data_IF_037981630944
#
_entry.id   IF_037981630944
#
_cell.length_a   1.000
_cell.length_b   1.000
_cell.length_c   1.000
_cell.angle_alpha   90.00
_cell.angle_beta   90.00
_cell.angle_gamma   90.00
#
_symmetry.space_group_name_H-M   'P 1'
#
loop_
_entity.id
_entity.type
_entity.pdbx_description
1 polymer ?
#
# COMPACT_ATOMS: atom_id res chain seq x y z
N UNK A 1 15.40 -4.63 30.21
CA UNK A 1 15.46 -5.79 29.30
C UNK A 1 16.50 -5.32 28.38
N UNK A 2 17.55 -6.70 27.46
CA UNK A 2 18.97 -6.20 27.08
C UNK A 2 18.47 -5.99 25.42
N UNK A 3 19.24 -4.28 25.02
CA UNK A 3 18.89 -3.94 23.79
C UNK A 3 19.31 -4.77 22.90
N UNK A 4 19.83 -5.73 22.92
CA UNK A 4 19.94 -6.47 21.64
C UNK A 4 18.54 -7.59 21.33
N UNK A 5 18.53 -7.93 22.83
CA UNK A 5 17.05 -8.91 22.76
C UNK A 5 15.68 -8.22 22.30
N UNK A 6 15.65 -7.27 22.27
CA UNK A 6 14.90 -6.14 21.36
C UNK A 6 14.88 -5.94 20.26
N UNK A 7 16.21 -5.42 20.18
CA UNK A 7 16.53 -5.61 18.26
C UNK A 7 16.29 -7.13 17.43
N UNK A 8 16.53 -7.80 18.05
CA UNK A 8 16.30 -9.30 17.83
C UNK A 8 15.17 -9.73 17.29
N UNK A 9 14.18 -9.51 18.63
CA UNK A 9 12.59 -9.74 18.30
C UNK A 9 11.84 -8.84 17.56
N UNK A 10 11.99 -7.58 17.30
CA UNK A 10 11.56 -6.84 16.08
C UNK A 10 11.77 -6.77 14.94
N UNK A 11 13.23 -7.50 15.13
CA UNK A 11 13.46 -7.88 13.39
C UNK A 11 13.53 -9.25 13.06
N UNK A 12 13.14 -10.23 13.95
CA UNK A 12 13.01 -11.46 13.41
C UNK A 12 11.14 -11.50 13.03
N UNK A 13 10.59 -10.26 13.81
CA UNK A 13 8.78 -10.65 13.61
C UNK A 13 8.52 -9.98 12.36
N UNK A 14 9.71 -8.99 11.70
CA UNK A 14 9.73 -7.56 10.62
C UNK A 14 10.16 -8.46 9.42
N UNK A 15 10.89 -9.75 9.72
CA UNK A 15 11.08 -10.30 8.74
C UNK A 15 10.17 -11.47 8.53
N UNK A 16 9.50 -12.10 9.39
CA UNK A 16 8.01 -13.25 9.78
C UNK A 16 6.94 -12.37 8.64
N UNK A 17 6.41 -10.97 8.98
CA UNK A 17 5.62 -10.38 8.16
C UNK A 17 5.87 -10.41 6.93
N UNK A 18 6.50 -10.08 6.44
CA UNK A 18 7.23 -9.64 5.12
C UNK A 18 7.07 -11.40 4.39
N UNK A 19 7.53 -11.96 5.32
CA UNK A 19 7.80 -13.18 4.91
C UNK A 19 6.58 -13.76 4.74
N UNK A 20 5.25 -14.11 5.55
CA UNK A 20 4.07 -14.21 5.16
C UNK A 20 3.07 -13.17 4.79
N UNK A 21 3.56 -12.06 4.28
CA UNK A 21 2.62 -11.30 3.10
C UNK A 21 3.39 -12.11 2.23
N UNK A 22 4.41 -11.97 1.77
CA UNK A 22 5.01 -12.77 0.47
C UNK A 22 4.58 -13.79 -0.12
N UNK A 23 4.41 -14.91 1.20
CA UNK A 23 4.05 -16.13 1.00
C UNK A 23 2.52 -16.20 0.43
N UNK A 24 1.07 -15.22 1.29
CA UNK A 24 0.57 -15.04 0.54
C UNK A 24 0.10 -14.32 -0.76
N UNK A 25 0.80 -13.84 -1.17
CA UNK A 25 0.99 -13.22 -2.25
C UNK A 25 1.36 -14.41 -3.66
N UNK A 26 2.00 -15.42 -3.19
CA UNK A 26 2.63 -16.46 -3.62
C UNK A 26 1.22 -17.48 -4.13
N UNK A 27 0.80 -17.99 -2.35
CA UNK A 27 -0.26 -18.87 -2.55
C UNK A 27 -1.42 -18.83 -3.09
N UNK A 28 -1.94 -17.46 -2.75
CA UNK A 28 -3.42 -16.70 -3.10
C UNK A 28 -3.56 -16.53 -4.68
N UNK A 29 -2.63 -16.11 -5.69
CA UNK A 29 -3.11 -16.26 -7.53
C UNK A 29 -3.38 -17.64 -7.60
N UNK A 30 -1.73 -18.90 -6.95
CA UNK A 30 -1.72 -20.26 -7.29
C UNK A 30 -3.16 -20.83 -6.61
N UNK A 31 -3.54 -20.39 -5.97
CA UNK A 31 -4.83 -21.34 -5.39
C UNK A 31 -6.16 -20.94 -6.53
N UNK A 32 -6.43 -19.63 -6.38
CA UNK A 32 -7.24 -19.32 -7.42
C UNK A 32 -6.99 -19.79 -8.65
N UNK A 33 -5.69 -19.70 -9.38
CA UNK A 33 -5.36 -20.40 -10.69
C UNK A 33 -6.25 -21.50 -10.92
N UNK A 34 -5.69 -22.64 -9.29
CA UNK A 34 -6.35 -23.81 -9.08
C UNK A 34 -7.45 -24.68 -9.48
N UNK A 35 -7.99 -23.52 -8.45
CA UNK A 35 -9.65 -24.18 -7.74
C UNK A 35 -11.12 -23.21 -8.87
N UNK A 36 -10.33 -22.17 -9.13
CA UNK A 36 -11.42 -21.14 -10.44
C UNK A 36 -10.70 -21.25 -11.87
N UNK A 37 -9.48 -21.81 -12.28
CA UNK A 37 -9.22 -22.25 -13.87
C UNK A 37 -9.04 -20.52 -14.49
N UNK A 38 -8.12 -20.49 -15.24
CA UNK A 38 -7.58 -19.64 -16.27
C UNK A 38 -8.07 -18.23 -16.01
N UNK A 39 -9.37 -18.41 -16.69
CA UNK A 39 -10.16 -17.20 -17.00
C UNK A 39 -10.69 -16.46 -15.82
N UNK A 40 -10.45 -17.06 -14.41
CA UNK A 40 -11.17 -15.73 -13.72
C UNK A 40 -9.71 -15.47 -13.19
N UNK A 41 -8.68 -16.19 -12.94
CA UNK A 41 -7.15 -16.03 -13.19
C UNK A 41 -7.31 -14.93 -13.25
N UNK A 42 -7.14 -14.67 -15.11
CA UNK A 42 -7.24 -14.21 -15.73
C UNK A 42 -7.59 -12.04 -15.32
N UNK A 43 -8.59 -12.63 -15.04
CA UNK A 43 -9.24 -11.23 -14.37
C UNK A 43 -8.90 -10.82 -12.97
N UNK A 44 -8.36 -11.49 -12.15
CA UNK A 44 -7.74 -11.09 -11.47
C UNK A 44 -6.56 -10.51 -11.03
N UNK A 45 -6.02 -11.20 -11.96
CA UNK A 45 -4.28 -10.82 -12.14
C UNK A 45 -4.14 -9.37 -13.16
N UNK A 46 -5.58 -9.49 -14.34
CA UNK A 46 -5.99 -7.61 -14.56
C UNK A 46 -6.11 -6.77 -13.17
N UNK A 47 -6.78 -7.40 -12.54
CA UNK A 47 -7.42 -6.10 -11.62
C UNK A 47 -6.16 -6.03 -10.70
N UNK A 48 -5.69 -7.05 -10.13
CA UNK A 48 -4.05 -6.43 -9.19
C UNK A 48 -3.47 -5.56 -9.74
N UNK A 49 -3.27 -5.73 -11.56
CA UNK A 49 -2.11 -4.87 -12.14
C UNK A 49 -2.72 -3.47 -12.05
N UNK A 50 -3.83 -3.42 -12.52
CA UNK A 50 -4.72 -1.75 -12.01
C UNK A 50 -3.89 -1.12 -11.09
N UNK A 51 -4.35 -2.23 -9.84
CA UNK A 51 -4.41 -1.35 -8.61
C UNK A 51 -2.64 -1.42 -8.13
N UNK A 52 -2.05 -2.33 -8.91
CA UNK A 52 -0.07 -1.82 -8.69
C UNK A 52 0.49 -0.64 -9.28
N UNK A 53 -0.13 -0.49 -10.70
CA UNK A 53 -0.09 0.94 -11.26
C UNK A 53 -0.58 1.75 -10.56
N UNK A 54 -2.02 2.15 -10.59
CA UNK A 54 -2.37 3.11 -9.59
C UNK A 54 -1.52 3.67 -8.58
N UNK A 55 -1.47 2.83 -7.59
CA UNK A 55 -0.85 2.70 -6.47
C UNK A 55 0.53 3.75 -6.55
N UNK A 56 1.34 3.48 -7.65
CA UNK A 56 2.46 4.54 -7.42
C UNK A 56 1.68 5.95 -8.20
N UNK A 57 0.93 6.40 -9.02
CA UNK A 57 0.29 7.91 -9.55
C UNK A 57 -0.35 8.21 -7.51
N UNK A 58 -0.68 7.43 -6.99
CA UNK A 58 -1.75 7.92 -5.61
C UNK A 58 -0.99 8.67 -4.74
N UNK A 59 0.06 8.39 -4.45
CA UNK A 59 1.09 9.06 -3.46
C UNK A 59 2.08 9.91 -4.41
N UNK A 60 2.55 9.59 -5.59
CA UNK A 60 3.29 10.55 -6.54
C UNK A 60 4.26 11.05 -5.68
N UNK A 61 5.17 10.26 -5.17
CA UNK A 61 6.19 10.46 -4.11
C UNK A 61 6.84 11.05 -3.02
N UNK A 62 5.37 11.39 -2.28
CA UNK A 62 5.02 11.71 -0.89
C UNK A 62 5.87 10.90 -0.18
N UNK A 63 5.84 9.36 0.00
CA UNK A 63 6.61 8.18 0.71
C UNK A 63 7.88 8.94 0.44
N UNK A 64 8.79 9.52 -0.58
CA UNK A 64 10.31 9.93 -0.23
C UNK A 64 10.04 11.45 0.10
N UNK A 65 9.54 12.42 -0.06
CA UNK A 65 9.24 13.39 0.43
C UNK A 65 9.32 13.98 1.41
N UNK A 66 8.39 13.06 2.20
CA UNK A 66 8.00 13.15 3.93
C UNK A 66 8.74 12.80 5.13
N UNK A 67 9.14 11.42 4.38
CA UNK A 67 10.67 11.34 5.34
C UNK A 67 11.68 12.55 5.63
N UNK A 68 12.04 13.12 4.45
CA UNK A 68 13.12 14.57 4.20
C UNK A 68 12.59 15.64 4.82
N UNK A 69 11.48 16.35 4.57
CA UNK A 69 11.04 17.25 5.69
C UNK A 69 11.08 17.21 7.20
N UNK A 70 10.22 16.06 7.49
CA UNK A 70 9.83 15.90 8.47
C UNK A 70 11.61 15.65 9.34
N UNK A 71 12.52 14.95 8.91
CA UNK A 71 13.65 14.93 9.21
C UNK A 71 14.40 16.08 9.63
N UNK A 72 14.23 17.30 8.89
CA UNK A 72 14.84 18.55 8.90
C UNK A 72 13.87 19.49 9.97
N UNK A 73 12.36 19.18 10.01
CA UNK A 73 12.07 19.86 11.25
C UNK A 73 11.28 18.85 11.86
N UNK A 74 11.69 18.45 12.91
CA UNK A 74 10.51 17.51 13.80
C UNK A 74 9.57 17.87 14.33
N UNK A 75 9.52 19.72 14.59
CA UNK A 75 8.67 19.65 15.84
C UNK A 75 7.43 19.92 14.98
N UNK A 76 6.99 20.55 13.38
CA UNK A 76 6.35 20.03 12.48
C UNK A 76 5.95 19.40 11.47
N UNK A 77 6.28 18.03 12.50
CA UNK A 77 5.80 16.85 11.64
C UNK A 77 4.62 16.56 11.67
N UNK A 78 3.54 16.89 12.86
CA UNK A 78 2.32 16.62 12.53
C UNK A 78 1.21 17.56 11.82
N UNK A 79 2.01 18.81 10.91
CA UNK A 79 1.89 19.67 10.34
C UNK A 79 2.11 18.91 8.99
N UNK A 80 3.09 18.46 8.93
CA UNK A 80 3.81 17.72 7.25
C UNK A 80 2.82 16.29 7.16
N UNK A 81 2.35 16.00 8.07
CA UNK A 81 1.64 14.59 8.17
C UNK A 81 0.30 14.55 7.63
N UNK A 82 -0.52 15.65 8.24
CA UNK A 82 -1.87 16.39 7.84
C UNK A 82 -1.29 17.08 6.20
N UNK A 83 -0.73 17.80 6.08
CA UNK A 83 -0.85 18.27 4.55
C UNK A 83 -0.71 17.08 3.97
N UNK A 84 0.37 16.13 3.95
CA UNK A 84 0.55 14.99 3.06
C UNK A 84 -0.44 14.21 2.89
N UNK A 85 -1.06 13.59 4.12
CA UNK A 85 -2.30 12.85 3.75
C UNK A 85 -3.83 13.33 3.33
N UNK A 86 -3.76 14.73 3.40
CA UNK A 86 -4.79 15.72 2.74
C UNK A 86 -4.09 15.48 1.17
N UNK A 87 -2.94 15.89 0.77
CA UNK A 87 -2.86 15.87 -0.33
C UNK A 87 -2.66 14.33 -1.07
N UNK A 88 -2.43 13.44 -0.21
CA UNK A 88 -2.10 11.81 -0.98
C UNK A 88 -3.73 11.07 -0.72
N UNK A 89 -4.62 11.24 0.10
CA UNK A 89 -6.05 11.29 -0.17
C UNK A 89 -6.75 11.81 -1.69
N UNK A 90 -6.70 13.40 -1.81
CA UNK A 90 -6.57 13.90 -2.77
C UNK A 90 -6.21 13.45 -3.92
N UNK A 91 -4.90 13.16 -4.59
CA UNK A 91 -3.91 12.35 -5.16
C UNK A 91 -4.67 10.82 -5.71
N UNK A 92 -5.01 10.26 -4.57
CA UNK A 92 -5.33 9.05 -4.26
C UNK A 92 -6.66 8.53 -5.20
N UNK A 93 -8.07 9.46 -5.32
CA UNK A 93 -9.12 9.85 -5.79
C UNK A 93 -8.96 10.14 -7.03
N UNK A 94 -8.32 11.35 -7.34
CA UNK A 94 -7.67 11.60 -8.38
C UNK A 94 -7.39 10.37 -9.27
N UNK A 95 -6.65 9.60 -9.18
CA UNK A 95 -6.33 8.17 -9.79
C UNK A 95 -7.29 7.28 -9.54
N UNK A 96 -7.69 7.17 -8.48
CA UNK A 96 -8.90 5.93 -8.67
C UNK A 96 -9.84 6.63 -10.11
N UNK A 97 -10.09 7.26 -9.55
CA UNK A 97 -11.45 8.57 -10.70
C UNK A 97 -10.54 8.23 -12.67
N UNK A 98 -9.35 8.27 -12.37
CA UNK A 98 -8.77 8.38 -13.57
C UNK A 98 -8.88 7.20 -14.68
N UNK A 99 -8.27 5.89 -13.36
CA UNK A 99 -8.33 4.90 -13.95
C UNK A 99 -9.36 4.19 -14.03
N UNK A 100 -10.90 4.53 -13.37
CA UNK A 100 -12.27 4.19 -13.52
C UNK A 100 -12.90 4.32 -14.86
N UNK A 101 -12.47 5.33 -15.23
CA UNK A 101 -12.86 6.25 -16.23
C UNK A 101 -12.21 5.20 -17.58
N UNK A 102 -10.45 4.90 -17.64
CA UNK A 102 -9.62 4.25 -18.46
C UNK A 102 -10.67 3.26 -18.70
N UNK A 103 -10.91 2.37 -17.71
CA UNK A 103 -11.28 0.91 -17.50
C UNK A 103 -12.50 0.78 -17.88
N UNK A 104 -13.65 1.73 -17.94
CA UNK A 104 -15.00 2.54 -18.73
C UNK A 104 -14.75 2.05 -20.00
N UNK A 105 -13.59 3.08 -20.77
CA UNK A 105 -13.15 2.75 -22.48
C UNK A 105 -12.51 1.47 -22.63
N UNK A 106 -12.30 0.43 -21.66
CA UNK A 106 -11.62 -0.65 -22.47
C UNK A 106 -12.46 -1.89 -22.53
N UNK A 107 -13.43 -1.50 -22.11
CA UNK A 107 -14.96 -2.75 -22.72
C UNK A 107 -14.54 -3.88 -21.64
N UNK A 108 -14.08 -4.22 -21.01
CA UNK A 108 -13.76 -5.28 -20.10
C UNK A 108 -15.13 -5.81 -19.40
N UNK A 109 -15.22 -7.38 -19.63
CA UNK A 109 -16.52 -8.18 -19.29
C UNK A 109 -16.52 -7.43 -17.52
N UNK A 110 -17.41 -7.63 -17.63
CA UNK A 110 -18.52 -6.77 -16.40
C UNK A 110 -17.70 -7.78 -15.11
N UNK A 111 -17.35 -8.55 -14.90
CA UNK A 111 -17.00 -9.10 -13.59
C UNK A 111 -15.51 -8.90 -13.39
N UNK A 112 -14.42 -8.30 -14.34
CA UNK A 112 -13.33 -7.98 -14.47
C UNK A 112 -13.40 -6.47 -13.98
N UNK A 113 -14.32 -5.73 -14.51
CA UNK A 113 -14.31 -4.18 -14.06
C UNK A 113 -14.99 -4.07 -13.23
N UNK A 114 -15.79 -4.77 -12.14
CA UNK A 114 -16.02 -4.83 -11.00
C UNK A 114 -14.92 -5.16 -10.06
N UNK A 115 -13.99 -6.01 -10.20
CA UNK A 115 -12.90 -6.81 -9.57
C UNK A 115 -12.11 -5.62 -9.58
N UNK A 116 -12.13 -4.73 -10.72
CA UNK A 116 -10.77 -3.67 -10.70
C UNK A 116 -11.38 -2.44 -10.28
N UNK A 117 -12.91 -2.06 -10.22
CA UNK A 117 -13.14 -0.92 -9.03
C UNK A 117 -13.23 -1.53 -7.52
N UNK A 118 -13.45 -2.95 -7.41
CA UNK A 118 -13.33 -3.24 -5.82
C UNK A 118 -11.39 -3.38 -5.46
N UNK A 119 -11.04 -3.56 -6.31
CA UNK A 119 -9.90 -3.08 -5.67
C UNK A 119 -8.70 -1.86 -5.89
N UNK A 120 -9.54 -0.95 -6.39
CA UNK A 120 -9.37 0.39 -6.44
C UNK A 120 -9.50 1.14 -4.88
N UNK A 121 -11.28 1.08 -4.71
CA UNK A 121 -12.10 1.79 -3.78
C UNK A 121 -11.23 1.26 -2.63
N UNK A 122 -11.14 -0.24 -2.73
CA UNK A 122 -10.97 -0.65 -1.17
C UNK A 122 -9.45 -0.64 -0.80
N UNK A 123 -8.29 -0.21 -2.12
CA UNK A 123 -6.80 -0.31 -1.24
C UNK A 123 -6.24 0.99 -1.56
N UNK A 124 -6.72 1.49 -2.89
CA UNK A 124 -5.98 2.55 -3.39
C UNK A 124 -5.62 3.93 -1.77
N UNK A 125 -6.97 4.03 -1.23
CA UNK A 125 -7.04 4.85 -0.35
C UNK A 125 -6.55 4.67 0.83
N UNK A 126 -6.80 3.66 1.70
CA UNK A 126 -5.95 3.21 2.78
C UNK A 126 -4.24 2.53 2.54
N UNK A 127 -4.37 2.46 1.46
CA UNK A 127 -2.87 2.07 1.28
C UNK A 127 -1.92 3.37 0.79
N UNK A 128 -2.46 4.19 0.72
CA UNK A 128 -1.97 5.48 0.42
C UNK A 128 -1.69 6.09 1.82
N UNK A 129 -2.81 6.25 2.55
CA UNK A 129 -2.65 6.85 3.77
C UNK A 129 -1.72 6.03 5.11
N UNK A 130 -1.70 4.76 4.91
CA UNK A 130 -0.70 3.41 5.54
C UNK A 130 0.63 3.72 5.09
N UNK A 131 1.02 3.99 3.68
CA UNK A 131 2.38 4.28 3.21
C UNK A 131 2.68 5.70 4.12
N UNK A 132 2.38 6.57 3.67
CA UNK A 132 2.37 8.36 4.21
C UNK A 132 2.80 7.77 5.83
N UNK A 133 1.74 7.58 6.98
CA UNK A 133 2.23 7.20 8.53
C UNK A 133 3.51 6.32 8.68
N UNK A 134 3.57 5.50 7.56
CA UNK A 134 5.12 4.71 7.71
C UNK A 134 6.03 5.61 7.51
N UNK A 135 6.28 6.67 6.03
CA UNK A 135 6.98 7.34 5.59
C UNK A 135 7.27 8.20 7.02
N UNK A 136 5.98 8.94 7.33
CA UNK A 136 6.46 9.82 8.38
C UNK A 136 7.09 9.39 9.63
N UNK A 137 6.63 7.94 10.16
CA UNK A 137 7.50 7.53 11.31
C UNK A 137 8.81 7.28 11.18
N UNK A 138 9.32 6.87 9.70
CA UNK A 138 10.67 7.06 9.12
C UNK A 138 11.46 8.11 9.14
N UNK A 139 10.70 9.09 8.99
CA UNK A 139 11.19 10.46 9.16
C UNK A 139 11.16 11.01 10.55
N UNK A 140 10.71 10.33 11.91
CA UNK A 140 11.03 10.49 13.09
C UNK A 140 11.97 9.39 13.10
N UNK A 141 12.90 8.77 12.55
CA UNK A 141 13.83 7.48 13.58
C UNK A 141 12.92 6.70 13.72
N UNK A 142 11.80 6.42 14.39
CA UNK A 142 11.44 5.83 14.99
C UNK A 142 10.79 4.46 14.67
N UNK A 143 11.92 3.76 13.71
CA UNK A 143 11.59 2.69 13.02
C UNK A 143 11.03 1.41 13.54
N UNK A 144 11.24 1.57 15.28
CA UNK A 144 10.25 0.67 16.42
C UNK A 144 8.73 1.04 15.96
N UNK A 145 8.52 1.90 15.83
CA UNK A 145 6.93 1.73 16.20
C UNK A 145 6.43 1.23 14.30
N UNK A 146 6.99 1.56 13.16
CA UNK A 146 6.66 1.01 12.17
C UNK A 146 7.08 -0.63 12.15
N UNK A 147 7.63 -1.45 13.08
CA UNK A 147 7.63 -2.61 13.27
C UNK A 147 6.38 -2.82 14.01
N UNK A 148 6.41 -2.49 14.96
CA UNK A 148 5.10 -2.14 16.33
C UNK A 148 3.52 -2.12 15.27
N UNK A 149 3.42 -1.33 14.30
CA UNK A 149 2.05 -1.56 13.33
C UNK A 149 1.72 -2.27 12.88
N UNK A 150 2.89 -3.32 11.95
CA UNK A 150 2.56 -4.18 10.93
C UNK A 150 2.73 -5.40 11.81
N UNK A 151 2.74 -5.11 12.99
CA UNK A 151 1.82 -6.59 14.19
C UNK A 151 0.78 -6.35 14.83
N UNK A 152 -0.04 -6.84 13.78
CA UNK A 152 -0.99 -7.64 15.15
C UNK A 152 -0.33 -8.11 16.21
#
# INVERSE_FOLDING_TARGET
MNPVLRVLKNSTALSLTVLLERAVAFFLPWYIARVQGSEVYGGYATAMTFVVIASGFAYWGLDQLLPREIARDRKRSGTFLASAGVLGGATSILTALAVSMIVHFLHYPPQVQNLIYLGIVCVLLPRTEAILCEAAINGLEKMEWIAAVRFP
#
